data_IF_456083023584
#
_entry.id   IF_456083023584
#
_cell.length_a   1.000
_cell.length_b   1.000
_cell.length_c   1.000
_cell.angle_alpha   90.00
_cell.angle_beta   90.00
_cell.angle_gamma   90.00
#
_symmetry.space_group_name_H-M   'P 1'
#
loop_
_entity.id
_entity.type
_entity.pdbx_description
1 polymer ?
#
# COMPACT_ATOMS: atom_id res chain seq x y z
N UNK A 1 -18.73 -1.71 -36.93
CA UNK A 1 -18.97 -0.37 -36.41
C UNK A 1 -19.34 -0.34 -34.89
N UNK A 2 -19.43 -1.59 -34.04
CA UNK A 2 -19.43 -1.25 -32.51
C UNK A 2 -18.03 -0.90 -31.87
N UNK A 3 -16.37 -1.40 -32.45
CA UNK A 3 -15.40 -1.18 -32.29
C UNK A 3 -15.48 0.99 -31.98
N UNK A 4 -15.69 1.23 -32.91
CA UNK A 4 -15.66 2.64 -33.16
C UNK A 4 -16.18 3.71 -32.32
N UNK A 5 -17.25 3.19 -31.83
CA UNK A 5 -18.33 3.65 -31.09
C UNK A 5 -17.84 3.49 -29.79
N UNK A 6 -16.94 2.68 -29.16
CA UNK A 6 -16.44 2.22 -27.91
C UNK A 6 -15.19 2.92 -27.70
N UNK A 7 -14.37 2.95 -28.61
CA UNK A 7 -13.28 3.69 -29.12
C UNK A 7 -13.19 5.48 -28.75
N UNK A 8 -14.86 6.07 -29.48
CA UNK A 8 -14.78 7.30 -29.09
C UNK A 8 -15.70 7.62 -27.46
N UNK A 9 -16.21 7.00 -27.40
CA UNK A 9 -16.96 6.38 -25.40
C UNK A 9 -15.54 6.74 -24.55
N UNK A 10 -14.46 6.35 -24.72
CA UNK A 10 -13.47 5.82 -23.79
C UNK A 10 -12.59 7.15 -24.26
N UNK A 11 -12.65 7.51 -25.22
CA UNK A 11 -11.93 9.25 -25.61
C UNK A 11 -12.83 9.98 -24.71
N UNK A 12 -13.77 10.18 -24.88
CA UNK A 12 -14.76 11.45 -24.29
C UNK A 12 -14.05 11.15 -22.63
N UNK A 13 -14.46 10.18 -22.18
CA UNK A 13 -14.17 9.56 -20.69
C UNK A 13 -12.93 9.91 -20.32
N UNK A 14 -11.43 9.85 -20.97
CA UNK A 14 -10.37 10.19 -21.02
C UNK A 14 -10.25 11.61 -20.43
N UNK A 15 -11.06 12.40 -21.61
CA UNK A 15 -10.99 13.69 -21.90
C UNK A 15 -11.80 13.84 -20.92
N UNK A 16 -12.53 13.77 -20.02
CA UNK A 16 -13.71 14.46 -19.34
C UNK A 16 -12.69 13.99 -17.90
N UNK A 17 -11.86 12.82 -17.67
CA UNK A 17 -11.24 12.48 -16.46
C UNK A 17 -9.78 13.88 -16.51
N UNK A 18 -8.94 14.10 -17.49
CA UNK A 18 -7.80 15.05 -17.77
C UNK A 18 -8.83 16.23 -17.78
N UNK A 19 -9.63 16.56 -17.99
CA UNK A 19 -10.33 18.10 -17.56
C UNK A 19 -11.16 17.95 -16.72
N UNK A 20 -10.81 16.78 -15.82
CA UNK A 20 -11.07 17.17 -14.22
C UNK A 20 -9.76 17.65 -13.51
N UNK A 21 -8.91 16.61 -13.90
CA UNK A 21 -7.55 16.87 -13.32
C UNK A 21 -7.45 18.02 -13.65
N UNK A 22 -6.81 19.00 -14.92
CA UNK A 22 -7.01 20.37 -14.93
C UNK A 22 -7.79 21.35 -14.49
N UNK A 23 -8.64 21.19 -14.20
CA UNK A 23 -9.92 21.88 -13.47
C UNK A 23 -9.40 21.97 -12.13
N UNK A 24 -8.99 20.67 -11.28
CA UNK A 24 -8.79 21.09 -10.05
C UNK A 24 -7.15 21.50 -9.64
N UNK A 25 -6.15 21.52 -10.66
CA UNK A 25 -5.14 22.57 -10.55
C UNK A 25 -5.65 23.71 -10.97
N UNK A 26 -6.25 24.68 -11.52
CA UNK A 26 -6.37 25.49 -11.96
C UNK A 26 -7.66 25.89 -10.87
N UNK A 27 -8.18 25.63 -10.20
CA UNK A 27 -9.22 26.59 -8.88
C UNK A 27 -8.08 27.59 -8.15
N UNK A 28 -7.94 28.60 -8.14
CA UNK A 28 -7.29 29.21 -6.66
C UNK A 28 -8.22 28.54 -5.31
N UNK A 29 -7.43 28.26 -4.26
CA UNK A 29 -8.21 27.72 -2.89
C UNK A 29 -8.78 29.13 -2.47
N UNK A 30 -10.04 29.20 -2.76
CA UNK A 30 -11.46 30.11 -1.87
C UNK A 30 -11.06 29.50 -0.93
N UNK A 31 -10.51 29.76 -0.05
CA UNK A 31 -10.58 29.66 1.95
C UNK A 31 -12.09 29.98 2.42
N UNK A 32 -12.80 31.06 1.53
CA UNK A 32 -13.39 32.14 2.04
C UNK A 32 -14.99 31.69 1.79
N UNK A 33 -15.71 30.90 1.50
CA UNK A 33 -16.75 30.25 1.51
C UNK A 33 -17.64 29.85 2.58
N UNK A 34 -17.40 29.93 4.08
CA UNK A 34 -18.61 29.73 5.18
C UNK A 34 -17.89 31.08 6.12
N UNK A 35 -18.70 31.43 6.85
CA UNK A 35 -18.70 32.64 7.44
C UNK A 35 -18.45 31.90 8.79
N UNK A 36 -16.97 31.72 9.11
CA UNK A 36 -16.56 30.94 10.22
C UNK A 36 -17.05 32.20 11.93
N UNK A 37 -17.87 31.51 12.23
CA UNK A 37 -18.99 32.27 13.49
C UNK A 37 -17.46 32.86 14.02
N UNK A 38 -17.39 34.15 14.99
CA UNK A 38 -16.38 34.66 15.69
C UNK A 38 -15.38 33.84 16.17
N UNK A 39 -13.91 33.77 15.28
CA UNK A 39 -13.30 32.94 16.46
C UNK A 39 -12.94 33.61 17.75
N UNK A 40 -13.12 33.31 18.98
CA UNK A 40 -12.26 33.76 19.70
C UNK A 40 -10.20 33.46 19.46
N UNK A 41 -9.78 34.69 19.54
CA UNK A 41 -8.62 34.13 19.70
C UNK A 41 -7.75 32.98 20.67
N UNK A 42 -8.00 31.82 19.93
CA UNK A 42 -7.36 30.54 20.57
C UNK A 42 -5.69 30.95 20.46
N UNK A 43 -5.40 31.58 21.52
CA UNK A 43 -3.85 31.53 21.78
C UNK A 43 -3.27 30.19 21.53
N UNK A 44 -2.25 29.94 20.70
CA UNK A 44 -1.54 29.32 19.70
C UNK A 44 -0.87 28.26 21.47
N UNK A 45 -0.81 28.88 22.18
CA UNK A 45 -0.35 28.19 23.20
C UNK A 45 -1.58 28.40 24.24
N UNK A 46 -1.94 26.96 24.98
CA UNK A 46 -2.81 27.14 26.11
C UNK A 46 -2.25 26.49 27.25
N UNK A 47 -2.24 27.46 28.33
CA UNK A 47 -1.77 27.30 29.90
C UNK A 47 -2.83 25.97 30.56
N UNK A 48 -3.86 25.43 29.99
CA UNK A 48 -4.49 24.39 30.56
C UNK A 48 -4.20 23.32 30.44
N UNK A 49 -3.79 22.44 31.73
CA UNK A 49 -3.00 20.98 31.71
C UNK A 49 -4.31 20.56 30.86
N UNK A 50 -3.19 19.71 29.98
CA UNK A 50 -4.41 18.73 29.16
C UNK A 50 -4.92 17.90 29.74
N UNK A 51 -6.23 17.54 29.95
CA UNK A 51 -6.29 16.61 31.07
C UNK A 51 -6.24 15.20 30.09
N UNK A 52 -5.51 14.33 30.88
CA UNK A 52 -4.96 13.29 30.83
C UNK A 52 -6.07 12.48 30.61
N UNK A 53 -6.80 11.59 29.70
CA UNK A 53 -8.03 10.68 29.38
C UNK A 53 -7.69 9.42 30.72
N UNK A 54 -9.01 9.73 31.33
CA UNK A 54 -8.68 8.49 32.32
C UNK A 54 -8.53 7.26 31.51
N UNK A 55 -7.97 5.92 31.73
CA UNK A 55 -8.43 4.67 30.85
C UNK A 55 -9.96 4.10 30.55
N UNK A 56 -11.13 4.88 31.62
CA UNK A 56 -12.14 4.78 31.27
C UNK A 56 -13.31 5.44 30.23
N UNK A 57 -11.72 6.64 29.97
CA UNK A 57 -12.75 7.16 28.58
C UNK A 57 -12.28 6.81 27.59
N UNK A 58 -11.15 6.35 27.38
CA UNK A 58 -10.79 5.27 25.64
C UNK A 58 -11.42 4.13 26.04
N UNK A 59 -12.80 4.44 25.17
CA UNK A 59 -13.53 3.18 25.21
C UNK A 59 -13.06 1.75 25.26
N UNK A 60 -13.76 0.90 26.06
CA UNK A 60 -13.36 -0.67 25.82
C UNK A 60 -12.95 -1.29 24.91
N UNK A 61 -11.20 -1.16 24.67
CA UNK A 61 -11.10 -2.14 23.49
C UNK A 61 -10.87 -3.18 24.22
N UNK A 62 -11.55 -4.35 23.00
CA UNK A 62 -11.38 -5.76 23.86
C UNK A 62 -10.07 -6.15 23.64
N UNK A 63 -9.38 -6.69 24.66
CA UNK A 63 -7.82 -6.93 24.71
C UNK A 63 -8.08 -7.80 23.60
N UNK A 64 -7.04 -7.30 22.65
CA UNK A 64 -6.57 -7.69 20.99
C UNK A 64 -6.17 -9.02 20.98
N UNK A 65 -5.32 -9.79 22.27
CA UNK A 65 -4.84 -10.75 22.64
C UNK A 65 -4.45 -10.84 24.00
N UNK A 66 -4.61 -12.27 24.31
CA UNK A 66 -4.13 -12.56 25.51
C UNK A 66 -2.34 -11.95 25.49
N UNK A 67 -1.79 -11.39 26.05
CA UNK A 67 -1.04 -10.81 26.62
C UNK A 67 -0.30 -11.29 27.51
N UNK A 68 0.79 -12.77 27.08
CA UNK A 68 1.47 -13.35 28.08
C UNK A 68 3.12 -12.97 28.39
N UNK A 69 2.79 -12.35 29.45
CA UNK A 69 3.97 -11.05 29.74
C UNK A 69 3.81 -10.23 30.49
N UNK A 70 4.85 -9.70 30.79
CA UNK A 70 4.80 -8.20 31.06
C UNK A 70 4.43 -7.38 30.74
N UNK A 71 3.40 -6.09 31.24
CA UNK A 71 2.47 -5.19 30.41
C UNK A 71 3.62 -4.19 29.45
N UNK A 72 3.38 -4.45 28.26
CA UNK A 72 3.80 -3.46 27.49
C UNK A 72 4.32 -1.98 27.45
N UNK A 73 3.41 -1.46 28.13
CA UNK A 73 3.63 -0.39 29.05
C UNK A 73 4.18 -0.31 30.29
N UNK A 74 4.22 -1.42 30.66
CA UNK A 74 5.12 -1.71 31.94
C UNK A 74 6.10 -0.12 32.97
N UNK A 75 6.11 0.10 34.01
CA UNK A 75 7.22 0.95 34.36
C UNK A 75 8.29 -0.20 34.76
N UNK A 76 8.47 -0.90 33.72
CA UNK A 76 9.68 -1.66 34.16
C UNK A 76 10.83 -0.84 33.49
N UNK A 77 12.00 -1.64 34.78
CA UNK A 77 13.73 -1.03 34.10
C UNK A 77 13.85 -1.81 32.83
N UNK A 78 14.32 -0.67 31.98
CA UNK A 78 14.93 -1.18 30.75
C UNK A 78 16.28 -1.88 31.01
N UNK A 79 16.29 -3.42 30.57
CA UNK A 79 17.30 -4.61 30.44
C UNK A 79 18.33 -3.45 29.98
N UNK A 80 19.82 -3.29 30.72
CA UNK A 80 20.56 -3.21 30.25
C UNK A 80 21.29 -3.08 28.97
N UNK A 81 20.78 -4.45 28.48
CA UNK A 81 21.71 -5.13 27.06
C UNK A 81 22.72 -4.96 27.09
N UNK A 82 23.28 -5.31 25.88
CA UNK A 82 24.82 -5.90 25.84
C UNK A 82 25.43 -5.13 24.63
N UNK A 83 26.66 -4.29 25.03
CA UNK A 83 27.22 -3.91 23.78
C UNK A 83 27.95 -4.71 22.78
N UNK A 84 27.86 -4.54 21.11
CA UNK A 84 28.69 -5.07 20.34
C UNK A 84 29.62 -4.67 20.08
N UNK A 85 30.35 -5.52 19.70
CA UNK A 85 32.08 -5.04 19.54
C UNK A 85 31.96 -3.73 18.36
N UNK A 86 31.29 -3.55 17.36
CA UNK A 86 31.23 -2.08 16.90
C UNK A 86 30.66 -0.71 17.70
N UNK A 87 30.24 -1.27 19.06
CA UNK A 87 29.97 -0.35 19.82
C UNK A 87 28.47 0.47 20.11
N UNK A 88 27.41 -0.51 19.09
CA UNK A 88 26.06 -0.27 19.23
C UNK A 88 25.43 -1.70 20.82
N UNK A 89 24.81 -0.85 21.71
CA UNK A 89 23.97 -1.38 22.80
C UNK A 89 22.53 -1.66 22.21
N UNK A 90 22.72 -3.34 22.83
CA UNK A 90 21.56 -4.13 21.94
C UNK A 90 20.82 -4.26 23.67
N UNK A 91 19.70 -4.01 23.34
CA UNK A 91 18.99 -4.48 24.16
C UNK A 91 17.37 -5.50 23.61
N UNK A 92 17.38 -7.32 23.00
CA UNK A 92 16.98 -7.78 22.17
C UNK A 92 15.60 -7.91 23.29
N UNK A 93 14.14 -7.56 22.86
CA UNK A 93 12.84 -8.34 22.93
C UNK A 93 12.06 -8.75 21.81
N UNK A 94 11.35 -9.75 21.77
CA UNK A 94 10.77 -10.09 20.87
C UNK A 94 9.19 -10.32 21.28
N UNK A 95 8.78 -10.06 20.38
CA UNK A 95 7.34 -9.75 20.15
C UNK A 95 6.71 -10.60 19.37
N UNK A 96 6.00 -11.36 19.07
CA UNK A 96 5.09 -12.24 17.92
C UNK A 96 3.38 -11.57 18.13
N UNK A 97 3.31 -11.16 17.37
CA UNK A 97 2.01 -10.79 17.06
C UNK A 97 1.33 -11.52 15.66
N UNK A 98 0.24 -11.24 15.07
CA UNK A 98 -0.38 -11.22 13.95
C UNK A 98 -1.87 -11.04 13.59
N UNK A 99 -2.92 -11.56 12.88
CA UNK A 99 -3.83 -11.08 12.05
C UNK A 99 -4.33 -12.41 11.86
N UNK A 100 -5.72 -12.67 12.31
CA UNK A 100 -6.59 -13.47 11.31
C UNK A 100 -7.66 -12.69 10.85
N UNK A 101 -7.79 -12.87 9.38
CA UNK A 101 -9.19 -12.68 8.59
C UNK A 101 -9.92 -13.73 8.29
N UNK A 102 -11.29 -13.58 8.34
CA UNK A 102 -11.99 -14.60 7.63
C UNK A 102 -12.98 -13.50 6.67
N UNK A 103 -13.75 -14.38 5.64
CA UNK A 103 -14.57 -13.55 4.90
C UNK A 103 -15.77 -14.67 4.23
N UNK A 104 -16.78 -14.55 4.13
CA UNK A 104 -17.83 -15.02 3.57
C UNK A 104 -18.18 -14.17 2.50
N UNK A 105 -17.92 -14.49 1.20
CA UNK A 105 -18.07 -14.25 -0.35
C UNK A 105 -18.55 -14.65 -1.10
N UNK A 106 -20.14 -13.95 -2.03
CA UNK A 106 -20.64 -14.48 -2.96
C UNK A 106 -20.14 -13.43 -4.37
N UNK A 107 -20.24 -14.22 -5.40
CA UNK A 107 -19.61 -13.14 -6.53
C UNK A 107 -19.81 -13.60 -7.77
N UNK A 108 -19.68 -12.76 -8.57
CA UNK A 108 -19.70 -13.39 -10.02
C UNK A 108 -18.73 -12.83 -10.88
N UNK A 109 -17.68 -13.83 -11.29
CA UNK A 109 -16.91 -13.37 -11.97
C UNK A 109 -17.25 -13.53 -13.59
N UNK A 110 -17.17 -11.86 -14.43
CA UNK A 110 -17.40 -11.80 -15.62
C UNK A 110 -16.86 -13.16 -16.77
N UNK A 111 -15.83 -13.39 -16.28
CA UNK A 111 -15.28 -14.61 -17.13
C UNK A 111 -15.56 -16.37 -17.37
N UNK A 112 -16.41 -16.11 -15.76
CA UNK A 112 -16.93 -17.79 -15.85
C UNK A 112 -18.41 -17.73 -15.59
N UNK A 113 -19.03 -16.96 -16.00
CA UNK A 113 -20.55 -17.27 -16.02
C UNK A 113 -20.79 -17.81 -14.80
N UNK A 114 -20.43 -17.95 -13.39
CA UNK A 114 -21.25 -19.31 -12.52
C UNK A 114 -20.76 -18.37 -11.11
N UNK A 115 -21.57 -17.97 -10.38
CA UNK A 115 -21.68 -17.46 -9.31
C UNK A 115 -21.03 -17.87 -8.09
N UNK A 116 -20.18 -17.74 -7.57
CA UNK A 116 -19.11 -18.63 -6.61
C UNK A 116 -19.48 -18.23 -4.83
N UNK A 117 -19.30 -18.98 -4.27
CA UNK A 117 -19.46 -18.69 -2.94
C UNK A 117 -18.68 -19.35 -1.75
N UNK A 118 -18.00 -19.12 -1.34
CA UNK A 118 -16.58 -19.77 -0.45
C UNK A 118 -16.56 -18.79 1.20
N UNK A 119 -16.39 -19.45 1.94
CA UNK A 119 -15.73 -18.85 3.10
C UNK A 119 -13.82 -19.19 3.23
N UNK A 120 -13.49 -18.23 3.24
CA UNK A 120 -12.09 -18.15 2.96
C UNK A 120 -11.43 -17.63 4.26
N UNK A 121 -10.35 -18.14 4.77
CA UNK A 121 -9.36 -17.83 5.64
C UNK A 121 -8.06 -17.48 5.72
N UNK A 122 -7.36 -16.47 6.15
CA UNK A 122 -6.18 -16.17 6.27
C UNK A 122 -5.45 -15.96 7.82
N UNK A 123 -4.47 -16.44 8.19
CA UNK A 123 -3.47 -15.88 9.28
C UNK A 123 -2.48 -15.62 8.72
N UNK A 124 -1.86 -13.97 9.30
CA UNK A 124 -0.93 -13.56 9.28
C UNK A 124 -0.17 -13.89 10.13
N UNK A 125 1.16 -14.45 10.96
CA UNK A 125 1.66 -14.41 11.49
C UNK A 125 3.37 -13.62 11.89
N UNK A 126 3.51 -12.77 12.74
CA UNK A 126 5.04 -12.29 12.36
C UNK A 126 5.69 -12.55 14.21
N UNK A 127 6.69 -12.32 13.84
CA UNK A 127 7.82 -12.45 14.85
C UNK A 127 8.92 -11.02 14.93
N UNK A 128 8.87 -10.35 15.51
CA UNK A 128 9.39 -9.17 15.44
C UNK A 128 10.57 -9.36 16.61
N UNK A 129 12.09 -9.31 16.16
CA UNK A 129 13.29 -9.46 17.28
C UNK A 129 13.97 -8.21 16.95
N UNK A 130 13.06 -7.23 17.97
CA UNK A 130 13.48 -5.36 18.54
C UNK A 130 15.23 -5.41 19.26
N UNK A 131 16.35 -5.18 18.30
CA UNK A 131 17.62 -4.92 18.92
C UNK A 131 17.65 -3.50 19.15
N UNK A 132 17.13 -2.70 18.95
CA UNK A 132 17.55 -1.45 19.53
C UNK A 132 16.01 -0.69 18.91
N UNK A 133 15.90 0.68 19.42
CA UNK A 133 15.02 1.51 18.25
C UNK A 133 14.25 1.59 17.03
N UNK A 134 15.83 1.32 16.46
CA UNK A 134 15.60 1.32 14.79
C UNK A 134 15.94 0.13 14.19
N UNK A 135 16.86 -0.88 14.72
CA UNK A 135 17.13 -2.23 14.52
C UNK A 135 16.42 -3.28 15.27
N UNK A 136 15.54 -3.74 13.79
CA UNK A 136 15.19 -4.80 14.07
C UNK A 136 14.72 -5.91 13.01
N UNK A 137 14.84 -7.49 13.46
CA UNK A 137 14.69 -8.42 12.48
C UNK A 137 13.33 -9.14 12.75
N UNK A 138 12.72 -9.20 11.61
CA UNK A 138 11.26 -9.92 11.12
C UNK A 138 11.23 -10.82 10.56
N UNK A 139 10.44 -11.89 10.53
CA UNK A 139 10.06 -12.71 10.03
C UNK A 139 8.39 -13.31 10.09
N UNK A 140 8.13 -13.07 8.86
CA UNK A 140 6.39 -13.19 8.72
C UNK A 140 5.98 -14.81 8.37
N UNK A 141 5.12 -15.67 8.83
CA UNK A 141 4.65 -16.71 8.20
C UNK A 141 3.18 -16.63 7.66
N UNK A 142 2.58 -17.03 6.65
CA UNK A 142 1.28 -17.41 6.51
C UNK A 142 0.61 -18.83 6.52
N UNK A 143 0.34 -19.42 8.05
CA UNK A 143 -0.05 -21.19 8.03
C UNK A 143 -1.24 -21.45 7.25
N UNK A 144 -2.34 -20.57 7.00
CA UNK A 144 -3.56 -20.74 6.09
C UNK A 144 -2.98 -20.42 4.48
N UNK A 145 -2.11 -20.22 3.98
CA UNK A 145 -1.63 -20.12 2.22
C UNK A 145 -1.83 -21.30 1.66
N UNK A 146 -1.42 -21.42 0.63
CA UNK A 146 -1.52 -22.70 -0.46
C UNK A 146 0.23 -22.36 -1.05
N UNK A 147 0.55 -23.08 -1.78
CA UNK A 147 1.51 -22.67 -2.29
C UNK A 147 1.34 -22.70 -4.09
N UNK A 148 0.12 -22.76 -3.97
CA UNK A 148 -0.51 -22.88 -5.81
C UNK A 148 -2.17 -22.76 -5.52
N UNK A 149 -2.31 -22.06 -7.15
CA UNK A 149 -3.13 -20.47 -7.51
C UNK A 149 -4.22 -20.32 -6.78
N UNK A 150 -4.59 -21.07 -5.96
CA UNK A 150 -5.68 -20.08 -4.61
C UNK A 150 -4.70 -20.43 -3.52
N UNK A 151 -4.48 -19.48 -3.06
CA UNK A 151 -3.33 -19.03 -1.79
C UNK A 151 -3.75 -19.16 -0.47
N UNK A 152 -5.28 -19.60 -0.29
CA UNK A 152 -5.95 -19.64 0.93
C UNK A 152 -6.89 -20.46 1.56
N UNK A 153 -6.70 -21.10 2.82
CA UNK A 153 -7.38 -21.82 3.39
C UNK A 153 -8.73 -21.84 3.13
N UNK A 154 -9.55 -22.82 2.19
CA UNK A 154 -11.35 -21.99 1.60
C UNK A 154 -11.61 -23.60 2.35
N UNK A 155 -13.52 -22.81 1.97
CA UNK A 155 -14.42 -24.04 1.94
C UNK A 155 -15.15 -23.36 1.01
N UNK A 156 -16.06 -23.98 -0.56
CA UNK A 156 -16.15 -23.44 -1.51
C UNK A 156 -17.85 -24.32 -1.18
N UNK A 157 -18.88 -23.57 -1.40
CA UNK A 157 -20.19 -23.19 -1.13
C UNK A 157 -21.00 -24.02 -2.66
N UNK A 158 -20.48 -23.38 -3.34
CA UNK A 158 -21.01 -23.29 -4.86
C UNK A 158 -19.59 -22.67 -5.47
N UNK A 159 -18.30 -23.87 -6.12
CA UNK A 159 -17.64 -23.50 -7.62
C UNK A 159 -17.22 -24.33 -8.15
N UNK A 160 -17.36 -24.10 -9.42
CA UNK A 160 -17.28 -25.05 -10.90
C UNK A 160 -15.42 -25.22 -10.38
N UNK A 161 -14.43 -24.75 -9.21
CA UNK A 161 -13.65 -25.13 -9.17
C UNK A 161 -13.08 -26.24 -8.28
N UNK A 162 -14.24 -26.66 -7.86
CA UNK A 162 -14.15 -27.68 -6.74
C UNK A 162 -14.51 -27.90 -5.09
N UNK A 163 -14.41 -28.57 -4.49
CA UNK A 163 -14.47 -28.26 -3.05
C UNK A 163 -13.18 -27.69 -2.28
N UNK A 164 -13.84 -27.02 -1.40
CA UNK A 164 -12.23 -25.94 -0.39
C UNK A 164 -11.69 -27.17 -0.22
N UNK A 165 -10.18 -26.40 -0.07
CA UNK A 165 -9.22 -27.12 0.77
C UNK A 165 -8.96 -26.52 1.72
N UNK A 166 -8.59 -26.93 2.92
CA UNK A 166 -7.63 -26.73 3.82
C UNK A 166 -5.82 -26.93 3.57
N UNK A 167 -5.40 -26.23 3.77
CA UNK A 167 -3.87 -26.24 4.24
C UNK A 167 -3.04 -25.61 4.79
N UNK A 168 -1.85 -26.20 5.30
CA UNK A 168 -0.99 -25.61 6.31
C UNK A 168 0.13 -25.49 5.18
N UNK A 169 1.07 -24.29 5.58
CA UNK A 169 2.14 -24.15 4.93
C UNK A 169 3.05 -22.98 6.05
N UNK A 170 4.16 -23.16 6.24
CA UNK A 170 4.94 -22.25 6.81
C UNK A 170 6.23 -21.95 6.23
N UNK A 171 5.65 -21.52 4.27
CA UNK A 171 6.45 -20.79 3.88
C UNK A 171 7.13 -19.28 4.44
N UNK A 172 8.14 -19.17 4.65
CA UNK A 172 8.42 -17.81 4.76
C UNK A 172 7.95 -16.60 3.62
N UNK A 173 6.96 -15.76 4.13
CA UNK A 173 6.38 -14.81 3.52
C UNK A 173 7.26 -13.65 3.20
N UNK A 174 8.14 -12.84 4.64
CA UNK A 174 9.07 -12.20 5.41
C UNK A 174 9.73 -12.48 5.97
N UNK A 175 10.78 -11.88 5.72
CA UNK A 175 12.49 -12.23 6.57
C UNK A 175 13.41 -11.05 6.05
N UNK A 176 13.26 -9.87 6.58
CA UNK A 176 14.47 -8.71 7.36
C UNK A 176 14.67 -8.27 7.74
N UNK A 177 15.94 -7.58 8.16
CA UNK A 177 16.89 -6.78 8.86
C UNK A 177 16.67 -5.29 8.17
N UNK A 178 16.09 -4.82 9.31
CA UNK A 178 16.18 -2.94 9.20
C UNK A 178 17.04 -2.43 10.16
N UNK A 179 17.49 -0.89 10.04
CA UNK A 179 18.17 -0.39 10.62
C UNK A 179 18.65 0.94 10.29
N UNK A 180 19.03 1.68 11.29
CA UNK A 180 19.83 3.18 10.99
C UNK A 180 21.68 3.01 11.46
N UNK A 181 21.82 3.23 10.09
CA UNK A 181 23.38 3.03 9.69
C UNK A 181 24.35 3.57 10.96
N UNK A 182 24.03 5.28 11.53
CA UNK A 182 24.48 5.56 13.02
C UNK A 182 24.76 4.64 13.61
N UNK A 183 23.31 4.23 14.18
CA UNK A 183 22.75 3.00 15.42
C UNK A 183 23.29 2.15 15.45
N UNK A 184 23.55 1.52 14.09
CA UNK A 184 24.22 0.26 13.91
C UNK A 184 25.36 0.43 14.01
N UNK A 185 26.65 1.61 13.41
CA UNK A 185 27.54 1.91 14.02
C UNK A 185 27.91 3.06 14.48
N UNK A 186 27.86 3.36 15.82
CA UNK A 186 27.69 4.60 16.44
C UNK A 186 29.05 5.31 16.00
N UNK A 187 30.22 4.84 16.05
CA UNK A 187 31.39 4.89 15.49
C UNK A 187 31.73 5.90 14.32
N UNK A 188 30.81 5.71 13.63
CA UNK A 188 30.79 6.70 12.15
C UNK A 188 29.82 8.05 12.69
N UNK A 189 29.26 8.22 13.78
CA UNK A 189 28.75 9.38 13.86
C UNK A 189 29.21 9.41 15.77
N UNK A 190 30.38 9.80 15.90
CA UNK A 190 30.56 9.99 17.52
C UNK A 190 30.07 11.15 18.12
N UNK A 191 29.64 12.55 17.31
CA UNK A 191 28.67 13.97 17.67
C UNK A 191 27.29 13.85 17.71
N UNK A 192 26.88 12.55 17.36
CA UNK A 192 25.28 13.03 17.30
C UNK A 192 24.88 13.73 16.11
N UNK A 193 25.69 14.61 15.47
CA UNK A 193 25.59 15.11 14.13
C UNK A 193 24.59 14.96 12.98
N UNK A 194 24.69 13.48 12.72
CA UNK A 194 23.75 12.67 11.49
C UNK A 194 24.18 13.04 10.49
N UNK A 195 25.30 13.06 10.14
CA UNK A 195 25.44 13.11 8.60
C UNK A 195 25.42 12.26 7.71
N UNK A 196 25.26 10.93 8.16
CA UNK A 196 24.86 9.43 7.70
C UNK A 196 23.66 8.69 8.12
N UNK A 197 22.74 9.84 8.32
CA UNK A 197 21.19 9.39 8.94
C UNK A 197 20.79 8.90 7.63
N UNK A 198 21.09 7.42 7.34
CA UNK A 198 20.44 6.26 6.54
C UNK A 198 19.75 5.34 6.88
N UNK A 199 18.70 5.07 6.93
CA UNK A 199 18.18 3.97 7.03
C UNK A 199 17.96 2.73 5.83
N UNK A 200 18.16 1.27 6.32
CA UNK A 200 18.66 0.60 5.50
C UNK A 200 17.37 -0.81 5.74
N UNK A 201 17.16 -1.18 5.03
CA UNK A 201 16.84 -2.93 5.10
C UNK A 201 17.49 -3.73 4.22
N UNK A 202 17.39 -5.20 4.40
CA UNK A 202 17.74 -5.73 3.59
C UNK A 202 17.09 -7.67 3.90
N UNK A 203 16.98 -8.29 2.54
CA UNK A 203 15.67 -9.28 2.67
C UNK A 203 14.44 -8.99 2.45
N UNK A 204 13.51 -10.13 2.19
CA UNK A 204 12.30 -10.68 1.87
C UNK A 204 11.42 -9.65 2.36
N UNK A 205 10.80 -8.03 1.97
CA UNK A 205 9.25 -7.33 2.23
C UNK A 205 8.57 -7.23 1.43
N UNK A 206 7.77 -6.57 2.49
CA UNK A 206 6.81 -6.07 1.23
C UNK A 206 6.93 -5.25 0.54
N UNK A 207 6.78 -4.81 -0.41
CA UNK A 207 6.94 -3.25 -0.84
C UNK A 207 6.16 -3.13 -1.60
N UNK A 208 5.66 -1.69 -1.23
CA UNK A 208 3.90 -0.88 -1.71
C UNK A 208 4.66 0.76 -1.97
N UNK A 209 4.50 0.46 -3.24
CA UNK A 209 4.42 2.33 -3.73
C UNK A 209 3.45 2.91 -4.95
N UNK A 210 3.09 4.60 -4.90
CA UNK A 210 2.06 4.57 -5.55
C UNK A 210 0.86 3.59 -5.17
N UNK A 211 0.84 3.73 -3.31
CA UNK A 211 -0.58 3.31 -3.00
C UNK A 211 -0.80 1.65 -3.66
N UNK A 212 0.41 1.21 -4.08
CA UNK A 212 0.18 -0.24 -4.66
C UNK A 212 0.33 -0.55 -5.84
N UNK A 213 -0.35 1.12 -6.60
CA UNK A 213 -1.10 0.62 -8.29
C UNK A 213 0.66 0.29 -8.99
N UNK A 214 1.82 0.93 -8.39
CA UNK A 214 2.72 0.41 -9.47
C UNK A 214 3.94 -0.33 -9.14
N UNK A 215 3.89 -0.91 -7.51
CA UNK A 215 4.42 -2.19 -7.07
C UNK A 215 3.62 -2.15 -5.83
N UNK A 216 3.53 -3.50 -5.62
CA UNK A 216 2.80 -3.87 -4.77
C UNK A 216 3.29 -5.92 -4.20
N UNK A 217 4.44 -5.96 -3.70
CA UNK A 217 5.06 -7.08 -3.59
C UNK A 217 5.52 -7.97 -2.85
N UNK A 218 5.89 -8.79 -2.52
CA UNK A 218 6.80 -9.41 -1.24
C UNK A 218 8.23 -9.91 -1.79
N UNK A 219 9.10 -9.10 -2.35
CA UNK A 219 10.50 -9.40 -3.07
C UNK A 219 11.57 -9.63 -2.18
N UNK A 220 12.88 -10.01 -2.38
CA UNK A 220 14.49 -10.04 -2.04
C UNK A 220 14.30 -8.78 -2.06
N UNK A 221 14.96 -8.07 -1.36
CA UNK A 221 15.69 -6.43 -1.51
C UNK A 221 16.18 -6.14 -0.68
N UNK A 222 17.43 -5.69 -1.18
CA UNK A 222 17.86 -4.12 -0.54
C UNK A 222 17.78 -2.71 -0.58
N UNK A 223 17.29 -1.72 0.70
CA UNK A 223 16.94 -0.60 0.03
C UNK A 223 17.59 0.09 1.15
N UNK A 224 18.09 1.31 0.55
CA UNK A 224 18.54 2.24 1.54
C UNK A 224 17.87 4.07 1.51
N UNK A 225 17.29 4.54 2.28
CA UNK A 225 16.51 5.58 2.52
C UNK A 225 17.37 6.71 3.37
N UNK A 226 16.93 7.97 2.83
CA UNK A 226 17.33 8.76 3.76
C UNK A 226 16.27 9.84 3.65
N UNK A 227 16.36 10.09 5.11
CA UNK A 227 14.94 10.87 5.34
C UNK A 227 15.25 12.74 5.98
N UNK A 228 14.59 13.44 5.55
CA UNK A 228 14.53 14.80 6.10
C UNK A 228 15.59 15.66 5.22
N UNK A 229 15.69 15.46 4.10
CA UNK A 229 16.24 16.52 3.07
C UNK A 229 15.36 17.76 2.81
N UNK A 230 15.88 18.54 3.36
CA UNK A 230 15.80 19.95 3.37
C UNK A 230 16.31 20.89 2.19
N UNK A 231 14.92 21.17 1.11
CA UNK A 231 15.56 21.74 -0.25
C UNK A 231 14.65 23.41 -0.21
N UNK A 232 15.28 24.15 -0.88
CA UNK A 232 13.83 25.71 -0.94
C UNK A 232 12.78 24.94 -1.37
N UNK A 233 11.74 25.68 -0.76
CA UNK A 233 10.23 25.06 -0.92
C UNK A 233 9.61 23.90 -0.78
N UNK A 234 10.58 22.94 -0.20
CA UNK A 234 10.12 21.46 0.21
C UNK A 234 11.07 21.59 1.56
N UNK A 235 10.17 21.49 2.60
CA UNK A 235 10.36 21.03 4.11
C UNK A 235 10.48 19.90 4.76
N UNK A 236 10.48 18.72 3.92
CA UNK A 236 10.70 17.28 3.87
C UNK A 236 10.75 16.17 3.03
N UNK A 237 11.84 16.11 2.17
CA UNK A 237 12.15 15.02 0.79
C UNK A 237 12.75 13.58 1.65
N UNK A 238 11.96 12.66 1.20
CA UNK A 238 13.13 11.22 1.82
C UNK A 238 13.18 10.63 0.17
N UNK A 239 14.27 10.19 0.15
CA UNK A 239 14.70 9.41 -0.98
C UNK A 239 14.97 8.17 -0.84
N UNK A 240 14.49 7.14 -1.15
CA UNK A 240 14.70 5.93 -1.20
C UNK A 240 15.46 5.01 -2.32
N UNK A 241 16.26 4.43 -2.66
CA UNK A 241 17.05 3.25 -3.30
C UNK A 241 16.77 2.14 -3.08
N UNK A 242 16.45 1.64 -4.46
CA UNK A 242 16.36 -0.30 -4.07
C UNK A 242 16.53 -0.79 -5.28
N UNK A 243 17.17 -1.69 -4.87
CA UNK A 243 17.54 -2.73 -5.49
C UNK A 243 16.86 -4.31 -4.64
N UNK A 244 15.45 -4.73 -6.05
CA UNK A 244 15.20 -5.94 -5.87
C UNK A 244 15.74 -7.25 -7.17
N UNK A 245 15.23 -8.62 -5.85
CA UNK A 245 16.12 -9.60 -7.16
C UNK A 245 14.79 -11.17 -6.33
N UNK A 246 15.03 -11.60 -7.03
CA UNK A 246 14.21 -13.08 -6.38
C UNK A 246 12.83 -13.22 -6.22
N UNK A 247 12.04 -13.63 -6.25
CA UNK A 247 10.37 -13.91 -6.04
C UNK A 247 9.47 -12.52 -6.36
N UNK A 248 10.13 -11.87 -7.55
CA UNK A 248 9.18 -10.61 -7.91
C UNK A 248 7.69 -11.30 -8.94
N UNK A 249 6.70 -10.50 -8.67
CA UNK A 249 5.60 -11.04 -9.22
C UNK A 249 5.27 -10.38 -10.43
N UNK A 250 5.71 -10.92 -11.58
CA UNK A 250 5.62 -10.43 -12.95
C UNK A 250 3.87 -10.83 -13.63
N UNK A 251 3.71 -10.02 -13.59
CA UNK A 251 1.94 -9.89 -14.31
C UNK A 251 1.21 -11.53 -13.36
N UNK A 252 0.09 -11.46 -14.17
CA UNK A 252 -0.58 -12.99 -13.83
C UNK A 252 -0.04 -14.34 -13.41
N UNK A 253 1.67 -14.30 -13.84
CA UNK A 253 2.05 -15.60 -14.45
C UNK A 253 3.18 -16.36 -13.49
N UNK A 254 3.20 -15.27 -12.35
CA UNK A 254 3.68 -16.05 -10.83
C UNK A 254 4.83 -15.46 -10.21
N UNK A 255 5.73 -15.79 -9.23
CA UNK A 255 7.17 -15.22 -9.09
C UNK A 255 7.87 -15.91 -10.31
N UNK A 256 9.06 -14.30 -10.06
CA UNK A 256 9.90 -14.92 -10.98
C UNK A 256 11.88 -14.59 -10.61
N UNK A 257 12.03 -15.36 -10.62
CA UNK A 257 13.30 -15.62 -10.12
C UNK A 257 14.48 -14.80 -10.72
N UNK A 258 14.00 -14.47 -11.77
CA UNK A 258 15.20 -13.95 -13.05
C UNK A 258 15.05 -12.25 -12.71
N UNK A 259 13.84 -11.66 -12.81
CA UNK A 259 13.93 -10.23 -12.80
C UNK A 259 14.61 -9.62 -11.48
N UNK A 260 15.15 -8.14 -11.99
CA UNK A 260 15.73 -7.58 -11.04
C UNK A 260 15.01 -6.47 -10.99
N UNK A 261 15.04 -5.66 -10.06
CA UNK A 261 13.50 -3.97 -9.89
C UNK A 261 14.68 -3.17 -9.25
N UNK A 262 14.97 -2.02 -10.00
CA UNK A 262 16.05 -1.00 -9.60
C UNK A 262 15.43 0.36 -9.34
N UNK A 263 14.83 0.51 -8.45
CA UNK A 263 13.96 1.65 -8.07
C UNK A 263 14.55 2.89 -6.98
N UNK A 264 14.40 4.35 -7.71
CA UNK A 264 14.67 5.74 -6.81
C UNK A 264 13.13 5.98 -7.17
N UNK A 265 12.92 6.52 -5.07
CA UNK A 265 11.47 6.65 -4.49
C UNK A 265 11.81 8.09 -3.92
N UNK A 266 10.89 9.01 -4.34
CA UNK A 266 10.75 10.50 -3.50
C UNK A 266 9.59 10.85 -2.95
N UNK A 267 9.19 10.74 -2.04
CA UNK A 267 8.34 11.64 -1.02
C UNK A 267 8.54 12.66 -0.37
N UNK A 268 7.78 14.04 -0.88
CA UNK A 268 7.82 15.29 -0.50
C UNK A 268 6.65 15.46 0.33
N UNK A 269 6.85 16.02 1.60
CA UNK A 269 5.58 16.85 2.37
C UNK A 269 5.88 18.33 2.21
N UNK A 270 5.09 18.89 1.44
CA UNK A 270 4.64 20.39 1.71
C UNK A 270 3.55 21.10 2.44
N UNK A 271 3.36 21.95 2.53
CA UNK A 271 2.58 23.11 3.60
C UNK A 271 1.36 21.80 3.16
N UNK A 272 0.61 22.05 1.93
CA UNK A 272 -0.95 22.10 1.38
C UNK A 272 -0.86 20.34 0.82
N UNK A 273 0.34 19.96 0.38
CA UNK A 273 0.25 18.68 -0.11
C UNK A 273 1.18 18.01 0.00
N UNK A 274 1.41 16.59 -0.09
CA UNK A 274 2.09 15.53 -0.64
C UNK A 274 2.63 15.35 -1.94
N UNK A 275 3.52 14.76 -2.36
CA UNK A 275 3.80 14.17 -3.41
C UNK A 275 5.07 13.10 -3.73
N UNK A 276 4.60 12.43 -4.18
CA UNK A 276 5.93 11.00 -4.77
C UNK A 276 6.23 11.24 -6.50
N UNK A 277 7.64 10.92 -6.33
CA UNK A 277 7.88 10.67 -7.68
C UNK A 277 8.81 9.47 -7.99
N UNK A 278 8.15 8.61 -8.62
CA UNK A 278 8.96 6.95 -8.57
C UNK A 278 9.18 7.01 -9.84
N UNK A 279 10.78 6.22 -9.96
CA UNK A 279 11.60 5.56 -11.26
C UNK A 279 12.05 4.42 -10.94
N UNK A 280 11.22 3.78 -12.01
CA UNK A 280 11.70 1.83 -11.79
C UNK A 280 12.40 1.52 -12.80
N UNK A 281 13.21 0.83 -13.21
CA UNK A 281 13.79 0.02 -14.18
C UNK A 281 13.56 -1.38 -13.94
N UNK A 282 13.40 -2.31 -14.38
CA UNK A 282 12.69 -3.42 -14.02
C UNK A 282 13.72 -3.99 -15.46
N UNK A 283 14.63 -5.38 -14.87
CA UNK A 283 15.45 -6.29 -16.40
C UNK A 283 14.73 -7.55 -16.31
N UNK A 284 14.34 -8.69 -16.98
CA UNK A 284 13.36 -9.53 -16.69
C UNK A 284 14.04 -10.29 -18.56
N UNK A 285 13.82 -11.60 -18.13
CA UNK A 285 14.01 -12.80 -19.39
C UNK A 285 12.66 -13.56 -19.20
N UNK A 286 11.96 -13.65 -20.37
CA UNK A 286 10.72 -14.76 -20.49
C UNK A 286 11.69 -16.17 -20.75
N UNK A 287 10.85 -17.62 -20.85
CA UNK A 287 11.20 -18.94 -20.62
C UNK A 287 12.18 -18.78 -21.85
N UNK A 288 12.38 -18.20 -22.84
CA UNK A 288 13.42 -18.33 -24.31
C UNK A 288 15.01 -17.46 -24.17
N UNK A 289 14.72 -16.64 -23.23
CA UNK A 289 16.20 -15.76 -22.88
C UNK A 289 15.98 -14.68 -23.49
N UNK A 290 14.65 -14.27 -24.03
CA UNK A 290 14.65 -13.08 -24.57
C UNK A 290 14.22 -12.25 -23.53
N UNK A 291 14.74 -10.70 -23.90
CA UNK A 291 14.53 -9.55 -22.86
C UNK A 291 13.62 -8.87 -22.77
N UNK A 292 12.64 -8.68 -21.86
CA UNK A 292 11.31 -8.17 -21.06
C UNK A 292 11.36 -7.15 -20.41
N UNK A 293 12.30 -6.72 -20.51
CA UNK A 293 12.52 -5.05 -19.64
C UNK A 293 11.54 -4.21 -19.82
N UNK A 294 11.60 -3.70 -18.93
CA UNK A 294 10.72 -2.46 -18.45
C UNK A 294 11.25 -1.14 -18.19
N UNK A 295 10.35 0.19 -17.75
CA UNK A 295 10.95 1.32 -17.27
C UNK A 295 9.51 1.62 -16.62
N UNK A 296 9.39 2.29 -15.46
CA UNK A 296 8.03 2.52 -14.34
C UNK A 296 8.71 4.01 -14.37
N UNK A 297 7.31 4.70 -14.22
CA UNK A 297 7.16 6.12 -13.88
C UNK A 297 6.08 6.31 -12.74
N UNK A 298 6.00 6.94 -11.92
CA UNK A 298 4.87 7.29 -11.24
C UNK A 298 4.72 8.24 -10.02
N UNK A 299 3.92 9.16 -10.56
CA UNK A 299 3.47 10.60 -9.75
C UNK A 299 2.06 10.88 -9.08
N UNK A 300 2.38 10.72 -7.88
CA UNK A 300 1.33 11.36 -7.49
C UNK A 300 1.14 12.56 -6.46
N UNK A 301 0.01 12.88 -6.47
CA UNK A 301 -0.35 14.18 -5.04
C UNK A 301 -1.29 13.40 -4.16
N UNK A 302 -1.16 14.28 -2.92
CA UNK A 302 -2.09 13.99 -1.71
C UNK A 302 -2.78 15.41 -1.74
N UNK A 303 -3.39 15.98 -1.14
CA UNK A 303 -4.00 17.35 -0.92
C UNK A 303 -5.16 17.66 0.41
N UNK A 304 -5.48 18.29 0.40
CA UNK A 304 -6.87 18.42 0.97
C UNK A 304 -7.64 19.57 0.35
N UNK A 305 -8.35 19.91 -0.17
CA UNK A 305 -9.06 20.69 -1.17
C UNK A 305 -10.69 20.90 -0.39
N UNK A 306 -10.11 22.03 0.30
CA UNK A 306 -11.67 22.47 1.69
C UNK A 306 -11.46 21.47 2.26
N UNK A 307 -12.88 20.45 2.61
CA UNK A 307 -13.50 19.30 3.11
C UNK A 307 -13.03 18.10 2.78
N UNK A 308 -12.33 18.03 1.38
CA UNK A 308 -12.04 17.14 0.29
C UNK A 308 -11.03 16.54 0.85
N UNK A 309 -10.74 15.41 1.28
CA UNK A 309 -9.11 14.84 0.98
C UNK A 309 -9.38 14.13 -0.83
N UNK A 310 -7.99 14.56 -1.38
CA UNK A 310 -8.01 13.86 -2.52
C UNK A 310 -6.64 13.66 -3.08
N UNK A 311 -6.81 12.85 -3.75
CA UNK A 311 -5.30 12.10 -4.72
C UNK A 311 -5.62 11.98 -6.05
N UNK A 312 -4.04 12.17 -6.30
CA UNK A 312 -4.23 12.05 -7.98
C UNK A 312 -2.79 11.18 -8.23
N UNK A 313 -3.28 10.05 -9.10
CA UNK A 313 -2.11 9.53 -9.42
C UNK A 313 -1.82 9.40 -10.75
N UNK A 314 -0.55 9.41 -11.50
CA UNK A 314 -0.05 8.77 -12.79
C UNK A 314 0.78 8.05 -13.26
N UNK A 315 0.48 6.60 -13.47
CA UNK A 315 1.74 5.80 -13.46
C UNK A 315 1.77 5.24 -14.66
N UNK A 316 3.26 5.00 -15.61
CA UNK A 316 3.32 4.79 -16.75
C UNK A 316 4.07 3.70 -16.58
N UNK A 317 4.32 3.12 -17.12
CA UNK A 317 4.97 1.49 -18.04
C UNK A 317 5.61 1.62 -19.77
N UNK A 318 6.23 1.82 -19.61
CA UNK A 318 7.05 1.33 -21.00
C UNK A 318 8.28 0.25 -21.10
N UNK A 319 7.35 -0.70 -22.17
CA UNK A 319 8.19 -2.10 -22.85
C UNK A 319 9.29 -1.49 -23.50
N UNK A 320 10.83 -2.18 -22.86
CA UNK A 320 11.21 -2.29 -23.67
C UNK A 320 11.79 -2.84 -25.05
N UNK A 321 12.58 -2.35 -26.43
CA UNK A 321 12.25 -2.94 -27.42
C UNK A 321 10.87 -2.77 -28.32
N UNK A 322 9.64 -1.79 -27.56
CA UNK A 322 8.54 -2.09 -28.37
C UNK A 322 7.41 -3.34 -28.46
N UNK A 323 7.81 -4.45 -27.57
CA UNK A 323 7.39 -5.61 -27.75
C UNK A 323 6.24 -6.00 -26.09
N UNK A 324 5.16 -5.12 -26.30
CA UNK A 324 4.20 -5.50 -25.52
C UNK A 324 3.68 -6.91 -25.25
N UNK A 325 3.92 -7.41 -23.74
CA UNK A 325 3.47 -8.80 -23.38
C UNK A 325 2.84 -8.43 -22.01
N UNK A 326 2.45 -9.70 -21.37
CA UNK A 326 1.64 -9.63 -19.87
C UNK A 326 2.41 -9.35 -19.29
N UNK A 327 3.39 -9.11 -19.45
CA UNK A 327 4.47 -8.95 -18.48
C UNK A 327 5.53 -7.22 -18.20
N UNK A 328 5.32 -6.74 -19.42
CA UNK A 328 5.68 -5.28 -19.68
C UNK A 328 5.05 -4.98 -21.08
N UNK A 329 4.42 -3.97 -20.79
CA UNK A 329 3.57 -3.49 -21.34
C UNK A 329 4.05 -1.64 -21.71
N UNK A 330 3.48 -1.12 -22.47
CA UNK A 330 3.53 0.37 -22.82
C UNK A 330 2.20 0.94 -22.81
N UNK A 331 1.99 2.01 -21.44
CA UNK A 331 0.48 2.67 -21.24
C UNK A 331 0.74 3.49 -19.88
N UNK A 332 -0.48 4.08 -20.20
CA UNK A 332 0.14 4.62 -18.17
C UNK A 332 -1.94 4.60 -18.06
N UNK A 333 -1.33 4.61 -16.56
CA UNK A 333 -3.20 4.54 -15.58
C UNK A 333 -2.90 5.64 -14.89
N UNK A 334 -4.37 6.58 -14.85
CA UNK A 334 -4.52 7.85 -14.18
C UNK A 334 -5.47 7.38 -13.37
N UNK A 335 -5.03 7.80 -12.03
CA UNK A 335 -6.56 7.34 -11.10
C UNK A 335 -6.47 8.80 -10.39
N UNK A 336 -7.65 9.14 -9.92
CA UNK A 336 -8.56 10.28 -9.27
C UNK A 336 -9.15 9.72 -7.76
N UNK A 337 -8.67 10.25 -6.85
CA UNK A 337 -9.60 9.52 -5.58
C UNK A 337 -10.05 11.21 -4.81
N UNK A 338 -11.38 10.90 -4.65
CA UNK A 338 -12.12 11.77 -3.67
C UNK A 338 -13.00 11.50 -1.99
N UNK A 339 -12.45 11.89 -1.13
CA UNK A 339 -13.30 11.42 -0.17
C UNK A 339 -14.09 12.57 0.48
N UNK A 340 -15.17 12.39 1.29
CA UNK A 340 -15.26 13.54 2.27
C UNK A 340 -16.31 12.64 3.52
N UNK A 341 -15.58 13.22 5.22
CA UNK A 341 -16.50 12.96 6.03
C UNK A 341 -17.46 14.32 6.37
N UNK A 342 -19.03 13.80 6.08
CA UNK A 342 -20.20 14.23 6.09
C UNK A 342 -20.53 14.86 7.73
N UNK A 343 -20.92 16.11 7.67
CA UNK A 343 -21.04 16.92 8.60
C UNK A 343 -21.59 16.42 10.32
N UNK A 344 -20.93 16.21 11.14
CA UNK A 344 -20.97 15.71 12.50
C UNK A 344 -21.76 14.22 12.33
N UNK A 345 -20.44 13.48 11.49
CA UNK A 345 -20.41 11.92 11.26
C UNK A 345 -19.45 11.64 11.21
N UNK A 346 -19.06 10.29 11.41
CA UNK A 346 -17.68 9.50 11.13
C UNK A 346 -17.58 9.09 10.34
N UNK A 347 -18.83 9.06 9.22
CA UNK A 347 -18.68 8.48 7.73
C UNK A 347 -17.76 9.08 6.85
N UNK A 348 -18.04 8.28 5.77
CA UNK A 348 -16.84 8.50 4.23
C UNK A 348 -17.87 7.87 3.01
N UNK A 349 -18.05 9.35 2.25
CA UNK A 349 -18.43 9.33 0.97
C UNK A 349 -17.05 9.57 0.22
N UNK A 350 -16.91 9.05 -0.62
CA UNK A 350 -16.06 9.03 -1.41
C UNK A 350 -16.42 8.55 -3.14
N UNK A 351 -15.60 8.88 -4.09
CA UNK A 351 -15.91 9.12 -5.49
C UNK A 351 -14.59 8.88 -6.03
N UNK A 352 -14.16 7.83 -7.01
CA UNK A 352 -13.38 7.53 -7.15
C UNK A 352 -12.99 7.18 -8.68
N UNK A 353 -12.49 7.26 -9.73
CA UNK A 353 -12.12 7.08 -10.78
C UNK A 353 -10.34 6.85 -11.35
N UNK A 354 -10.84 6.10 -12.41
CA UNK A 354 -9.41 5.59 -13.65
C UNK A 354 -9.73 5.56 -14.87
N UNK A 355 -8.38 5.55 -15.63
CA UNK A 355 -8.27 5.42 -16.81
C UNK A 355 -7.07 5.09 -17.52
N UNK A 356 -6.92 4.18 -17.82
CA UNK A 356 -5.58 3.23 -18.46
C UNK A 356 -5.72 3.37 -19.94
N UNK A 357 -4.53 3.91 -20.55
CA UNK A 357 -4.75 4.19 -22.10
C UNK A 357 -3.19 3.36 -22.60
N UNK A 358 -3.26 2.50 -23.34
CA UNK A 358 -2.17 1.24 -23.69
C UNK A 358 -2.61 0.12 -22.51
N UNK A 359 -1.17 -0.44 -22.49
CA UNK A 359 -0.81 -1.81 -21.90
C UNK A 359 -0.19 -1.48 -20.73
N UNK A 360 -0.90 -0.65 -20.03
CA UNK A 360 -0.02 -0.29 -18.48
C UNK A 360 0.10 -1.91 -17.37
N UNK A 361 1.42 -1.46 -17.15
CA UNK A 361 1.82 -3.05 -17.15
C UNK A 361 2.46 -2.45 -15.14
N UNK A 362 2.41 -3.12 -13.79
CA UNK A 362 3.06 -2.82 -12.76
C UNK A 362 4.52 -3.53 -12.32
N UNK A 363 4.97 -2.63 -11.86
CA UNK A 363 6.55 -3.28 -11.96
C UNK A 363 6.19 -4.60 -11.31
N UNK A 364 5.82 -4.73 -9.76
CA UNK A 364 5.56 -6.19 -9.36
C UNK A 364 4.21 -6.06 -8.77
N UNK A 365 4.17 -7.59 -8.79
CA UNK A 365 2.66 -7.80 -7.47
C UNK A 365 2.32 -9.27 -7.34
N UNK A 366 2.35 -9.14 -6.02
CA UNK A 366 1.72 -10.54 -5.46
C UNK A 366 0.30 -10.84 -5.77
N UNK A 367 0.60 -12.13 -6.39
CA UNK A 367 -0.69 -12.87 -7.45
C UNK A 367 -2.46 -12.94 -6.46
N UNK A 368 -1.67 -12.94 -5.05
CA UNK A 368 -2.92 -13.02 -4.29
C UNK A 368 -3.45 -11.34 -4.20
N UNK A 369 -2.58 -10.54 -4.11
CA UNK A 369 -3.29 -8.95 -3.48
C UNK A 369 -4.25 -8.65 -4.00
N UNK A 370 -4.63 -9.12 -5.66
CA UNK A 370 -5.75 -8.68 -6.58
C UNK A 370 -4.83 -7.61 -7.24
N UNK A 371 -6.05 -6.49 -8.08
CA UNK A 371 -6.06 -5.05 -8.31
C UNK A 371 -5.57 -4.14 -7.50
N UNK A 372 -4.99 -2.98 -8.40
CA UNK A 372 -4.83 -1.67 -7.73
C UNK A 372 -5.12 -1.57 -6.76
N UNK A 373 -4.22 -1.35 -5.81
CA UNK A 373 -5.18 -1.24 -4.30
C UNK A 373 -5.83 0.37 -4.25
N UNK A 374 -5.82 0.14 -3.02
CA UNK A 374 -6.14 1.63 -2.48
C UNK A 374 -7.68 1.99 -2.59
N UNK A 375 -8.16 2.97 -2.47
CA UNK A 375 -9.62 3.64 -1.92
C UNK A 375 -10.55 3.33 -3.55
N UNK A 376 -9.85 2.50 -4.41
CA UNK A 376 -10.60 2.50 -5.54
C UNK A 376 -11.67 1.57 -5.97
N UNK A 377 -12.39 1.04 -4.84
CA UNK A 377 -13.56 0.69 -4.50
C UNK A 377 -13.07 -1.22 -4.66
N UNK A 378 -14.40 -1.59 -4.05
CA UNK A 378 -14.29 -3.76 -3.69
C UNK A 378 -14.24 -4.16 -5.05
N UNK A 379 -15.18 -3.54 -6.31
CA UNK A 379 -14.91 -3.75 -7.74
C UNK A 379 -13.52 -4.04 -8.18
N UNK A 380 -12.44 -2.66 -7.87
CA UNK A 380 -11.28 -2.66 -8.85
C UNK A 380 -9.89 -3.13 -8.19
N UNK A 381 -10.51 -3.28 -6.20
CA UNK A 381 -9.60 -3.70 -5.64
C UNK A 381 -9.53 -4.93 -5.07
N UNK A 382 -8.65 -6.14 -4.67
CA UNK A 382 -9.29 -7.47 -4.17
C UNK A 382 -9.00 -7.36 -2.53
N UNK A 383 -9.86 -8.17 -1.82
CA UNK A 383 -9.79 -7.73 -0.71
C UNK A 383 -8.70 -8.83 -0.02
N UNK A 384 -7.58 -9.21 -0.51
CA UNK A 384 -6.68 -9.83 -0.07
C UNK A 384 -6.89 -11.25 0.54
N UNK A 385 -8.21 -11.50 0.47
CA UNK A 385 -8.24 -13.08 0.91
C UNK A 385 -9.45 -13.75 -0.10
N UNK A 386 -10.10 -15.13 -0.50
CA UNK A 386 -10.83 -15.48 -1.33
C UNK A 386 -10.12 -15.54 -2.78
N UNK A 387 -11.31 -16.22 -3.64
CA UNK A 387 -11.19 -15.67 -5.09
C UNK A 387 -11.76 -14.87 -5.67
N UNK A 388 -12.27 -13.67 -4.70
CA UNK A 388 -12.64 -12.33 -5.24
C UNK A 388 -11.61 -11.75 -6.30
N UNK A 389 -11.50 -11.73 -7.79
CA UNK A 389 -10.48 -11.21 -8.29
C UNK A 389 -11.12 -9.69 -8.40
N UNK A 390 -10.05 -9.05 -8.35
CA UNK A 390 -10.24 -7.40 -8.87
C UNK A 390 -10.48 -7.28 -10.67
N UNK A 391 -11.29 -6.22 -10.80
CA UNK A 391 -11.05 -6.02 -12.47
C UNK A 391 -10.05 -5.54 -12.81
N UNK A 392 -9.14 -4.86 -11.93
CA UNK A 392 -8.26 -4.09 -12.70
C UNK A 392 -6.94 -5.35 -12.32
N UNK A 393 -6.72 -5.62 -12.94
CA UNK A 393 -5.17 -6.75 -12.58
C UNK A 393 -3.97 -5.84 -12.62
N UNK A 394 -3.11 -6.43 -12.56
CA UNK A 394 -1.72 -6.31 -12.97
C UNK A 394 -1.63 -5.88 -14.59
N UNK A 395 -2.28 -6.10 -15.46
CA UNK A 395 -2.19 -5.49 -16.41
C UNK A 395 -3.26 -5.09 -17.12
N UNK A 396 -3.27 -3.81 -17.22
CA UNK A 396 -4.88 -2.92 -17.81
C UNK A 396 -4.43 -2.03 -19.55
N UNK A 397 -5.39 -2.73 -19.95
CA UNK A 397 -5.64 -2.26 -21.42
C UNK A 397 -6.48 -1.55 -22.02
N UNK A 398 -6.39 0.13 -21.78
CA UNK A 398 -7.35 0.59 -23.10
C UNK A 398 -8.77 0.31 -21.53
N UNK A 399 -8.63 0.84 -20.61
CA UNK A 399 -10.24 0.25 -19.75
C UNK A 399 -10.11 1.50 -18.93
N UNK A 400 -11.71 2.41 -18.48
CA UNK A 400 -11.79 3.21 -17.84
C UNK A 400 -12.57 3.10 -16.60
N UNK A 401 -12.77 3.55 -15.25
CA UNK A 401 -13.96 3.02 -14.65
C UNK A 401 -14.07 4.08 -13.31
N UNK A 402 -15.10 3.71 -12.84
CA UNK A 402 -15.85 4.76 -11.79
C UNK A 402 -15.97 3.89 -10.36
N UNK A 403 -16.34 4.45 -9.41
CA UNK A 403 -16.86 3.97 -7.99
C UNK A 403 -16.91 5.46 -7.44
N UNK A 404 -18.82 5.19 -6.89
CA UNK A 404 -19.10 5.97 -5.46
C UNK A 404 -19.21 5.24 -4.41
N UNK A 405 -19.06 5.94 -3.38
CA UNK A 405 -19.32 4.67 -2.17
C UNK A 405 -19.79 5.66 -1.14
N UNK A 406 -20.29 4.90 -0.12
CA UNK A 406 -20.70 5.58 1.69
C UNK A 406 -20.66 4.20 2.76
N UNK A 407 -19.57 4.78 3.12
CA UNK A 407 -18.87 3.88 4.24
C UNK A 407 -19.51 4.42 5.45
N UNK A 408 -20.42 3.65 6.52
CA UNK A 408 -20.86 3.73 7.73
C UNK A 408 -20.52 3.10 8.71
N UNK A 409 -19.88 3.69 9.61
CA UNK A 409 -19.33 2.99 10.90
C UNK A 409 -20.12 3.10 12.39
N UNK A 410 -20.20 1.96 12.76
CA UNK A 410 -20.56 1.85 14.24
C UNK A 410 -19.65 1.05 14.97
N UNK A 411 -20.16 1.40 16.35
CA UNK A 411 -19.31 0.85 17.58
C UNK A 411 -18.13 1.06 17.78
N UNK A 412 -17.32 2.19 17.94
CA UNK A 412 -16.52 2.94 17.84
C UNK A 412 -15.13 2.32 16.78
N UNK A 413 -15.98 2.50 15.55
CA UNK A 413 -15.05 2.31 13.93
C UNK A 413 -14.78 0.22 13.98
N UNK A 414 -15.56 -0.32 14.92
CA UNK A 414 -15.47 -1.74 15.20
C UNK A 414 -16.10 -2.44 13.53
N UNK A 415 -17.35 -1.68 13.49
CA UNK A 415 -18.35 -2.35 12.59
C UNK A 415 -18.12 -1.10 11.43
N UNK A 416 -18.41 -1.57 10.51
CA UNK A 416 -18.64 -0.88 9.09
C UNK A 416 -19.42 -1.34 8.16
N UNK A 417 -20.39 -0.81 7.30
CA UNK A 417 -21.30 -1.25 5.87
C UNK A 417 -20.70 -0.53 4.73
N UNK A 418 -20.43 -1.17 3.85
CA UNK A 418 -19.87 -0.07 2.69
C UNK A 418 -20.96 -0.40 1.61
N UNK A 419 -21.30 0.73 1.03
CA UNK A 419 -22.57 0.47 0.06
C UNK A 419 -21.95 1.08 -1.68
N UNK A 420 -21.28 0.04 -2.13
CA UNK A 420 -20.33 0.94 -3.91
C UNK A 420 -21.57 0.94 -5.00
N UNK A 421 -21.61 1.94 -5.76
CA UNK A 421 -21.75 1.79 -6.73
C UNK A 421 -20.56 1.88 -8.06
N UNK A 422 -19.94 1.29 -8.71
CA UNK A 422 -18.84 1.10 -9.98
C UNK A 422 -19.64 0.73 -11.16
N UNK A 423 -19.08 1.38 -12.11
CA UNK A 423 -19.21 1.32 -13.60
C UNK A 423 -18.10 1.16 -14.46
#
# INVERSE_FOLDING_TARGET
>A
MYGAVLNRANEVLVGLVLAGIVLCFSMPAYADVFPLGETEEVSAFSEEHIQLRAPSDTGNRPPLIYEGGDLFLGVGDLYEGFETPWGAVWQPQLWVFGSMRSSLQMFENASSNSTASEWANRLDLFANLQLTGTEKFIIGVRPLDRNTPSRFSRVAFNDNRGPGKQEFSMDIRTMFFEGDLTSLFPGLDPEGTKPLDFGFSVGRQLLQFQEGIMLNDQIDAIGIVRNNIHLPGIPSLRTSLLWGWNEVGRSNAGRNDTANVFGLFNSADMQDLSWNLDLVYVTDEDAVGDSIDSFHVGFSTIQRIGFYSTAFRVNSSIAEGGKDNVRAGTGTLFSAETSVTPFKSDDIVYFNAYAAVGNFTQVGREPIVGGPLGALGILFASPSIGNFGSELSSFTDNVAGFVTGYEAFWNNHRTSLTLELAG
#
